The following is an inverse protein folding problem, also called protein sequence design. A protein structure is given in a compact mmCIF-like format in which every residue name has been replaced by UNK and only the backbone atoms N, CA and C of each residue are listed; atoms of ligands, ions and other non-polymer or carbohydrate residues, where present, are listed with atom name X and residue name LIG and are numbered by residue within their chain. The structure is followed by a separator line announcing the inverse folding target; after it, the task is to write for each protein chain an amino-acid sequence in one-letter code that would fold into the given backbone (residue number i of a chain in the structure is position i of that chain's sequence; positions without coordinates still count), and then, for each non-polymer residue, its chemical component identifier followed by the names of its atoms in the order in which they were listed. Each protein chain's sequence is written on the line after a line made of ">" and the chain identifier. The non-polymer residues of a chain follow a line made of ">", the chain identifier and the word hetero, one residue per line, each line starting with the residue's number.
data_IF_738914834211
#
_entry.id   IF_738914834211
#
_cell.length_a   1.000
_cell.length_b   1.000
_cell.length_c   1.000
_cell.angle_alpha   90.00
_cell.angle_beta   90.00
_cell.angle_gamma   90.00
#
_symmetry.space_group_name_H-M   'P 1'
#
loop_
_entity.id
_entity.type
_entity.pdbx_description
1 polymer ?
#
# COMPACT_ATOMS: atom_id res chain seq x y z
N UNK A 1 25.17 -15.16 9.61
CA UNK A 1 25.44 -15.38 8.96
C UNK A 1 24.36 -14.48 7.83
N UNK A 2 25.21 -14.13 7.01
CA UNK A 2 24.80 -13.49 6.00
C UNK A 2 24.61 -13.83 4.76
N UNK A 3 23.55 -14.22 3.98
CA UNK A 3 23.07 -14.84 3.02
C UNK A 3 22.52 -14.32 1.64
N UNK A 4 23.80 -14.09 0.67
CA UNK A 4 23.97 -13.56 -0.32
C UNK A 4 22.93 -13.79 -1.24
N UNK A 5 22.36 -14.67 -1.70
CA UNK A 5 21.17 -15.38 -2.23
C UNK A 5 20.16 -14.06 -2.61
N UNK A 6 19.76 -13.67 -1.18
CA UNK A 6 18.57 -12.54 -0.88
C UNK A 6 18.89 -11.63 -1.84
N UNK A 7 18.86 -11.50 -3.04
CA UNK A 7 18.61 -10.13 -4.28
C UNK A 7 18.91 -9.04 -3.63
N UNK A 8 19.81 -7.73 -4.01
CA UNK A 8 19.34 -6.90 -3.46
C UNK A 8 18.00 -5.98 -3.82
N UNK A 9 17.58 -5.27 -3.04
CA UNK A 9 15.98 -4.57 -3.50
C UNK A 9 15.43 -4.45 -4.53
N UNK A 10 16.83 -3.78 -5.19
CA UNK A 10 16.48 -3.20 -6.78
C UNK A 10 15.96 -4.60 -7.69
N UNK A 11 16.94 -5.49 -7.41
CA UNK A 11 16.31 -6.66 -8.10
C UNK A 11 15.00 -7.41 -7.47
N UNK A 12 15.13 -7.53 -6.17
CA UNK A 12 13.62 -7.61 -5.81
C UNK A 12 12.68 -6.77 -6.51
N UNK A 13 12.76 -4.98 -6.28
CA UNK A 13 11.72 -4.75 -7.00
C UNK A 13 11.13 -4.86 -8.51
N UNK A 14 12.59 -5.02 -9.44
CA UNK A 14 12.34 -5.43 -10.77
C UNK A 14 11.74 -6.82 -10.92
N UNK A 15 11.86 -7.95 -9.65
CA UNK A 15 10.70 -8.90 -10.54
C UNK A 15 9.66 -8.81 -10.20
N UNK A 16 9.32 -8.11 -9.41
CA UNK A 16 7.77 -8.01 -8.70
C UNK A 16 6.77 -6.65 -9.53
N UNK A 17 7.75 -5.53 -9.89
CA UNK A 17 7.10 -4.91 -11.76
C UNK A 17 7.05 -6.00 -12.60
N UNK A 18 6.95 -6.89 -12.51
CA UNK A 18 7.18 -7.84 -13.79
C UNK A 18 5.76 -9.18 -13.48
N UNK A 19 5.31 -9.03 -12.26
CA UNK A 19 4.49 -9.94 -11.65
C UNK A 19 3.17 -9.31 -11.55
N UNK A 20 3.38 -7.90 -11.11
CA UNK A 20 2.06 -6.99 -10.84
C UNK A 20 1.93 -6.24 -11.69
N UNK A 21 1.03 -5.47 -12.30
CA UNK A 21 1.00 -4.21 -13.33
C UNK A 21 1.81 -3.07 -12.55
N UNK A 22 1.92 -2.18 -13.33
CA UNK A 22 2.80 -1.20 -12.99
C UNK A 22 2.16 0.06 -11.80
N UNK A 23 0.52 -0.08 -11.73
CA UNK A 23 0.14 0.55 -10.84
C UNK A 23 -0.29 -0.01 -9.21
N UNK A 24 -0.02 -1.58 -9.52
CA UNK A 24 -0.14 -2.24 -8.29
C UNK A 24 0.93 -1.49 -7.32
N UNK A 25 2.05 -2.08 -8.08
CA UNK A 25 3.55 -1.68 -7.25
C UNK A 25 4.05 -0.58 -7.03
N UNK A 26 3.25 0.81 -7.79
CA UNK A 26 3.06 2.09 -7.13
C UNK A 26 1.90 2.21 -5.76
N UNK A 27 0.67 1.64 -5.83
CA UNK A 27 0.28 1.85 -4.85
C UNK A 27 0.22 0.78 -3.73
N UNK A 28 1.36 -0.21 -3.77
CA UNK A 28 1.96 -0.80 -3.10
C UNK A 28 3.17 0.30 -2.25
N UNK A 29 3.97 0.71 -3.14
CA UNK A 29 4.98 1.74 -2.59
C UNK A 29 4.37 3.29 -1.95
N UNK A 30 3.48 3.61 -2.40
CA UNK A 30 2.10 4.75 -1.86
C UNK A 30 1.73 3.91 0.16
N UNK A 31 1.62 2.63 0.15
CA UNK A 31 1.06 2.35 1.33
C UNK A 31 2.65 1.95 2.36
N UNK A 32 3.54 1.62 1.82
CA UNK A 32 4.73 1.33 2.50
C UNK A 32 5.35 3.00 3.00
N UNK A 33 5.18 3.73 2.02
CA UNK A 33 6.19 5.12 2.21
C UNK A 33 5.23 5.72 3.22
N UNK A 34 4.06 5.91 3.23
CA UNK A 34 2.92 6.29 4.27
C UNK A 34 3.09 5.38 6.41
N UNK A 35 3.24 4.26 5.44
CA UNK A 35 3.65 3.37 6.56
C UNK A 35 2.27 3.67 7.86
N UNK A 36 1.22 3.66 7.35
CA UNK A 36 -0.55 4.41 8.55
C UNK A 36 -0.12 3.22 9.90
N UNK A 37 0.21 2.02 9.82
CA UNK A 37 0.31 1.30 10.89
C UNK A 37 1.73 1.41 11.63
N UNK A 38 2.63 2.26 11.57
CA UNK A 38 4.09 1.64 11.78
C UNK A 38 5.09 0.72 11.76
N UNK A 39 4.23 -0.14 10.51
CA UNK A 39 4.75 -1.32 10.81
C UNK A 39 6.25 -1.63 9.78
N UNK A 40 6.62 -0.66 9.16
CA UNK A 40 7.90 -0.20 8.31
C UNK A 40 9.01 -0.88 9.05
N UNK A 41 9.94 -2.03 9.01
CA UNK A 41 11.05 -2.58 9.28
C UNK A 41 11.66 -2.87 8.05
N UNK A 42 12.08 -1.89 7.74
CA UNK A 42 13.77 -1.51 6.56
C UNK A 42 13.80 -2.87 5.39
N UNK A 43 13.59 -4.27 5.58
CA UNK A 43 13.99 -4.56 4.62
C UNK A 43 12.87 -5.46 3.84
N UNK A 44 11.28 -5.30 4.10
CA UNK A 44 10.21 -6.04 4.00
C UNK A 44 9.09 -4.98 2.97
N UNK A 45 9.43 -5.19 1.62
CA UNK A 45 8.72 -4.16 0.71
C UNK A 45 7.47 -4.77 0.89
N UNK A 46 7.47 -6.09 0.62
CA UNK A 46 6.50 -7.46 0.86
C UNK A 46 5.10 -6.66 1.76
N UNK A 47 5.05 -6.05 2.94
CA UNK A 47 4.37 -5.55 3.73
C UNK A 47 2.60 -5.15 3.88
N UNK A 48 2.38 -4.63 2.81
CA UNK A 48 1.50 -3.87 2.43
C UNK A 48 1.18 -4.27 0.69
N UNK A 49 1.82 -5.24 0.38
CA UNK A 49 0.69 -6.01 -1.11
C UNK A 49 -0.33 -6.40 -1.02
N UNK A 50 -1.17 -6.85 0.24
CA UNK A 50 -2.54 -7.45 0.52
C UNK A 50 -3.54 -6.38 0.64
N UNK A 51 -2.99 -5.23 1.35
CA UNK A 51 -3.57 -3.81 1.28
C UNK A 51 -3.87 -3.24 -0.29
N UNK A 52 -2.68 -3.43 -0.56
CA UNK A 52 -2.58 -2.47 -2.12
C UNK A 52 -3.47 -3.73 -3.24
N UNK A 53 -3.54 -4.45 -3.12
CA UNK A 53 -4.52 -5.44 -3.70
C UNK A 53 -6.17 -5.28 -3.12
N UNK A 54 -6.44 -5.45 -2.19
CA UNK A 54 -7.73 -4.99 -1.46
C UNK A 54 -8.43 -3.67 -1.64
N UNK A 55 -7.32 -2.39 -1.62
CA UNK A 55 -7.62 -1.23 -1.57
C UNK A 55 -8.13 -1.43 -3.63
N UNK A 56 -7.06 -1.71 -4.45
CA UNK A 56 -7.07 -1.65 -5.87
C UNK A 56 -8.41 -2.57 -6.26
N UNK A 57 -8.81 -4.03 -5.72
CA UNK A 57 -10.15 -4.35 -5.90
C UNK A 57 -11.80 -3.48 -5.62
N UNK A 58 -11.25 -2.58 -4.53
CA UNK A 58 -12.53 -1.73 -4.25
C UNK A 58 -12.77 -0.62 -4.52
N UNK A 59 -11.54 -0.15 -5.60
CA UNK A 59 -11.21 1.75 -5.43
C UNK A 59 -12.50 1.55 -7.06
N UNK A 60 -13.26 1.10 -7.73
CA UNK A 60 -14.20 1.11 -8.40
C UNK A 60 -15.41 1.18 -7.53
N UNK A 61 -15.54 1.36 -6.38
CA UNK A 61 -16.42 1.39 -5.40
C UNK A 61 -16.19 3.10 -5.02
N UNK A 62 -15.48 3.88 -5.13
CA UNK A 62 -15.15 4.52 -4.74
C UNK A 62 -15.19 6.39 -6.01
N UNK A 63 -16.31 6.99 -5.77
CA UNK A 63 -16.19 8.61 -6.54
C UNK A 63 -15.83 9.36 -6.52
N UNK A 64 -14.73 9.15 -5.18
CA UNK A 64 -13.91 10.62 -4.93
C UNK A 64 -12.95 9.90 -3.64
N UNK A 65 -11.68 11.23 -3.71
CA UNK A 65 -10.84 10.99 -2.31
C UNK A 65 -11.21 10.79 -1.19
N UNK A 66 -12.72 10.82 -0.60
CA UNK A 66 -12.73 10.79 0.51
C UNK A 66 -13.46 9.68 0.84
N UNK A 67 -14.29 9.29 0.00
CA UNK A 67 -14.66 7.75 -0.21
C UNK A 67 -13.45 6.65 0.13
N UNK A 68 -12.53 6.67 -1.04
CA UNK A 68 -11.17 6.14 -1.26
C UNK A 68 -10.43 6.04 0.55
N UNK A 69 -10.40 7.20 0.75
CA UNK A 69 -9.75 7.24 2.24
C UNK A 69 -10.27 6.42 3.04
N UNK A 70 -11.73 6.76 3.01
CA UNK A 70 -12.43 5.41 4.02
C UNK A 70 -12.15 3.89 3.74
N UNK A 71 -12.25 3.77 2.33
CA UNK A 71 -11.98 2.46 1.98
C UNK A 71 -10.52 1.79 2.59
N UNK A 72 -9.38 3.01 2.03
CA UNK A 72 -7.77 2.61 2.67
C UNK A 72 -7.95 2.30 4.09
N UNK A 73 -8.69 3.21 4.97
CA UNK A 73 -9.02 3.05 6.64
C UNK A 73 -9.57 1.50 7.15
N UNK A 74 -10.37 1.45 6.21
CA UNK A 74 -11.50 -0.11 6.38
C UNK A 74 -10.55 -1.07 6.05
N UNK A 75 -10.13 -1.27 4.92
CA UNK A 75 -8.98 -2.61 4.33
C UNK A 75 -8.00 -2.77 5.26
N UNK A 76 -6.92 -1.06 5.89
CA UNK A 76 -6.35 -1.46 6.89
C UNK A 76 -6.25 -2.34 8.91
N UNK A 77 -7.69 -1.36 8.93
CA UNK A 77 -8.99 -2.21 10.25
C UNK A 77 -9.01 -3.82 9.74
N UNK A 78 -9.04 -4.10 8.53
CA UNK A 78 -9.34 -5.42 8.26
C UNK A 78 -8.43 -6.30 8.52
N UNK A 79 -7.38 -5.53 8.01
CA UNK A 79 -5.80 -6.54 7.81
C UNK A 79 -5.55 -6.53 9.46
N UNK A 80 -5.19 -5.36 9.87
CA UNK A 80 -4.63 -5.08 11.15
C UNK A 80 -5.31 -5.12 12.54
N UNK A 81 -6.58 -4.80 12.38
CA UNK A 81 -7.63 -4.38 13.26
C UNK A 81 -7.93 -2.73 13.67
N UNK A 82 -8.47 -2.38 14.34
CA UNK A 82 -8.72 -0.69 14.66
C UNK A 82 -8.18 -0.10 15.29
N UNK A 83 -7.09 -1.23 16.21
CA UNK A 83 -6.55 -0.40 17.50
C UNK A 83 -5.16 -0.17 17.05
N UNK A 84 -4.87 -0.60 15.40
CA UNK A 84 -3.40 -0.63 15.14
C UNK A 84 -3.46 0.62 13.91
N UNK A 85 -4.59 1.12 13.22
CA UNK A 85 -5.46 1.81 12.19
C UNK A 85 -5.27 3.29 12.83
N UNK A 86 -4.42 3.69 13.90
CA UNK A 86 -4.79 4.93 14.77
C UNK A 86 -4.26 5.93 14.01
N UNK A 87 -4.10 6.60 12.92
CA UNK A 87 -3.25 7.43 12.37
C UNK A 87 -4.64 8.50 12.12
N UNK A 88 -4.45 9.48 11.91
CA UNK A 88 -5.66 10.58 11.70
C UNK A 88 -6.09 10.41 10.49
N UNK A 89 -7.56 10.76 9.94
CA UNK A 89 -8.23 10.68 9.06
C UNK A 89 -7.33 11.32 7.86
N UNK A 90 -6.34 12.52 7.91
CA UNK A 90 -5.61 13.23 6.86
C UNK A 90 -4.54 12.40 6.39
N UNK A 91 -3.76 11.43 7.00
CA UNK A 91 -3.09 10.80 6.50
C UNK A 91 -3.56 9.89 5.40
N UNK A 92 -4.94 9.33 5.95
CA UNK A 92 -5.87 8.53 4.73
C UNK A 92 -6.13 8.81 3.63
N UNK A 93 -6.28 10.22 3.86
CA UNK A 93 -6.87 11.17 2.66
C UNK A 93 -5.46 11.47 2.07
N UNK A 94 -4.57 11.40 2.13
CA UNK A 94 -3.09 11.90 1.80
C UNK A 94 -3.03 10.46 0.73
N UNK A 95 -2.82 9.44 1.30
CA UNK A 95 -2.30 8.42 1.16
C UNK A 95 -3.68 8.15 -0.49
N UNK A 96 -5.19 8.47 -0.36
CA UNK A 96 -6.43 8.29 -0.98
C UNK A 96 -5.87 8.96 -2.31
N UNK A 97 -5.18 10.49 -2.01
CA UNK A 97 -4.96 11.05 -3.39
C UNK A 97 -4.02 10.54 -4.23
N UNK A 98 -2.61 10.08 -3.71
CA UNK A 98 -1.51 9.36 -4.41
C UNK A 98 -1.99 8.32 -5.00
N UNK A 99 -2.90 7.49 -4.25
CA UNK A 99 -3.45 5.89 -5.12
C UNK A 99 -4.21 6.88 -6.50
N UNK A 100 -5.48 7.85 -5.88
CA UNK A 100 -6.18 8.03 -7.01
C UNK A 100 -5.90 8.97 -8.28
N UNK A 101 -4.74 8.88 -8.45
CA UNK A 101 -3.76 9.32 -9.93
C UNK A 101 -2.99 8.35 -10.01
N UNK A 102 -2.24 7.46 -9.54
CA UNK A 102 -1.88 5.99 -9.88
C UNK A 102 -2.74 5.38 -10.55
N UNK A 103 -4.26 5.23 -10.63
CA UNK A 103 -5.17 3.89 -10.68
C UNK A 103 -5.80 5.43 -11.92
N UNK A 104 -6.46 6.30 -11.78
CA UNK A 104 -7.04 6.79 -12.93
C UNK A 104 -6.01 7.26 -14.23
N UNK A 105 -5.00 7.00 -14.22
CA UNK A 105 -3.81 6.89 -15.22
C UNK A 105 -4.02 6.06 -15.90
#
# INVERSE_FOLDING_TARGET
>A
MYNPDEGSVEDYRKKRVKEYSEAFDKVSMVLFEHDPIGLNFDDNVDEYELEAGMVMNRFPKANNIDELATIIFEVFVECFDKELATRKREVYQQIAKEVWEIIKT
#
